data_IF_952662296588
#
_entry.id   IF_952662296588
#
_cell.length_a   1.000
_cell.length_b   1.000
_cell.length_c   1.000
_cell.angle_alpha   90.00
_cell.angle_beta   90.00
_cell.angle_gamma   90.00
#
_symmetry.space_group_name_H-M   'P 1'
#
loop_
_entity.id
_entity.type
_entity.pdbx_description
1 polymer ?
#
# COMPACT_ATOMS: atom_id res chain seq x y z
N UNK A 1 21.83 -4.86 19.88
CA UNK A 1 23.01 -4.52 17.99
C UNK A 1 21.75 -5.06 17.54
N UNK A 2 21.73 -6.61 17.36
CA UNK A 2 21.17 -7.44 16.41
C UNK A 2 19.78 -8.12 17.29
N UNK A 3 19.99 -8.46 18.48
CA UNK A 3 18.72 -8.89 19.25
C UNK A 3 17.52 -8.17 18.90
N UNK A 4 17.60 -6.55 19.22
CA UNK A 4 16.37 -5.61 18.75
C UNK A 4 15.95 -5.56 17.57
N UNK A 5 16.77 -6.00 16.60
CA UNK A 5 16.71 -5.51 15.28
C UNK A 5 15.66 -7.02 14.78
N UNK A 6 16.12 -8.39 15.15
CA UNK A 6 15.29 -9.72 15.55
C UNK A 6 13.78 -9.54 16.14
N UNK A 7 13.73 -9.02 17.58
CA UNK A 7 12.22 -8.34 18.29
C UNK A 7 11.79 -7.52 17.07
N UNK A 8 11.91 -6.47 16.53
CA UNK A 8 11.59 -5.68 15.56
C UNK A 8 11.38 -6.43 14.46
N UNK A 9 11.74 -7.09 13.53
CA UNK A 9 11.06 -8.17 12.75
C UNK A 9 9.77 -8.22 12.10
N UNK A 10 8.61 -8.27 13.17
CA UNK A 10 7.55 -8.04 13.28
C UNK A 10 7.28 -7.12 12.75
N UNK A 11 7.49 -5.76 13.42
CA UNK A 11 7.32 -4.36 13.73
C UNK A 11 7.97 -3.49 12.06
N UNK A 12 7.04 -2.93 12.23
CA UNK A 12 7.55 -1.77 10.41
C UNK A 12 8.71 -0.96 10.86
N UNK A 13 9.79 -1.61 10.84
CA UNK A 13 11.08 -0.74 11.49
C UNK A 13 11.22 0.34 11.10
N UNK A 14 10.69 0.42 9.29
CA UNK A 14 10.91 2.15 8.56
C UNK A 14 10.05 2.38 9.36
N UNK A 15 8.97 2.55 9.83
CA UNK A 15 7.75 3.43 10.20
C UNK A 15 7.93 3.69 12.07
N UNK A 16 8.58 2.77 12.38
CA UNK A 16 9.60 3.00 13.75
C UNK A 16 10.47 4.17 13.42
N UNK A 17 11.50 3.93 12.49
CA UNK A 17 12.58 4.96 12.49
C UNK A 17 12.42 6.14 11.75
N UNK A 18 10.98 6.39 11.24
CA UNK A 18 10.45 7.79 10.54
C UNK A 18 9.30 8.61 10.73
N UNK A 19 8.49 7.84 11.36
CA UNK A 19 6.97 8.03 11.83
C UNK A 19 6.53 7.98 13.10
N UNK A 20 7.21 7.45 14.17
CA UNK A 20 7.30 7.52 15.27
C UNK A 20 7.92 8.49 16.15
N UNK A 21 7.78 8.72 17.71
CA UNK A 21 8.04 9.52 18.33
C UNK A 21 8.06 8.98 19.83
N UNK A 22 9.51 9.03 20.46
CA UNK A 22 9.42 8.16 22.11
C UNK A 22 8.62 9.17 23.18
N UNK A 23 7.94 8.54 23.59
CA UNK A 23 6.97 9.15 24.91
C UNK A 23 7.70 8.73 25.53
N UNK A 24 8.39 7.74 26.11
CA UNK A 24 9.03 7.01 26.97
C UNK A 24 10.19 5.94 26.69
N UNK A 25 11.37 5.80 27.22
CA UNK A 25 12.23 4.89 27.32
C UNK A 25 13.27 5.31 26.29
N UNK A 26 13.32 4.34 25.12
CA UNK A 26 14.05 4.30 24.26
C UNK A 26 14.04 5.23 22.93
N UNK A 27 14.75 5.95 22.56
CA UNK A 27 14.82 6.99 21.36
C UNK A 27 15.39 5.99 20.10
N UNK A 28 13.80 5.27 19.51
CA UNK A 28 14.46 4.28 18.74
C UNK A 28 14.47 5.07 17.15
N UNK A 29 13.63 6.35 16.61
CA UNK A 29 14.78 7.07 15.61
C UNK A 29 15.42 7.46 15.72
N UNK A 30 16.37 7.87 16.98
CA UNK A 30 17.56 8.04 16.93
C UNK A 30 18.82 7.00 16.82
N UNK A 31 18.43 5.81 17.51
CA UNK A 31 19.26 4.99 17.83
C UNK A 31 19.32 3.63 16.55
N UNK A 32 17.86 3.75 16.01
CA UNK A 32 18.16 2.93 14.85
C UNK A 32 19.19 3.36 13.76
N UNK A 33 19.20 2.07 12.99
CA UNK A 33 20.47 2.23 12.16
C UNK A 33 20.05 3.51 10.66
N UNK A 34 20.65 3.81 10.14
CA UNK A 34 20.26 4.67 8.77
C UNK A 34 19.59 3.60 7.77
N UNK A 35 20.06 2.48 7.54
CA UNK A 35 19.31 1.36 6.94
C UNK A 35 17.74 1.19 7.28
N UNK A 36 17.12 1.65 8.17
CA UNK A 36 16.02 1.68 8.52
C UNK A 36 15.24 2.67 8.18
N UNK A 37 15.60 3.77 7.84
CA UNK A 37 15.17 4.86 6.91
C UNK A 37 14.89 4.00 5.52
N UNK A 38 15.18 3.10 4.89
CA UNK A 38 14.84 2.58 3.75
C UNK A 38 13.31 1.64 3.81
N UNK A 39 12.62 2.53 2.60
CA UNK A 39 11.06 1.92 2.91
C UNK A 39 11.31 0.65 2.21
N UNK A 40 10.62 -0.16 2.42
CA UNK A 40 11.03 -2.07 1.60
C UNK A 40 9.46 -2.21 0.58
N UNK A 41 9.23 -2.58 -0.07
CA UNK A 41 8.08 -3.22 -0.84
C UNK A 41 7.75 -4.56 0.51
N UNK A 42 6.34 -4.14 0.52
CA UNK A 42 5.71 -5.47 1.77
C UNK A 42 4.21 -5.75 0.90
N UNK A 43 3.63 -5.09 0.33
CA UNK A 43 2.08 -5.10 0.01
C UNK A 43 2.13 -6.08 -1.46
N UNK A 44 3.36 -5.91 -2.11
CA UNK A 44 3.81 -6.66 -3.42
C UNK A 44 3.57 -8.16 -3.34
N UNK A 45 4.49 -8.65 -2.24
CA UNK A 45 4.77 -9.75 -1.83
C UNK A 45 3.70 -10.70 -1.24
N UNK A 46 2.08 -9.91 -0.64
CA UNK A 46 1.25 -10.73 -0.25
C UNK A 46 -0.14 -10.83 -1.07
N UNK A 47 0.18 -9.79 -1.96
CA UNK A 47 -0.84 -9.14 -2.99
C UNK A 47 -1.74 -10.19 -3.46
N UNK A 48 -1.77 -11.15 -3.89
CA UNK A 48 -2.50 -11.92 -4.66
C UNK A 48 -3.60 -12.76 -3.38
N UNK A 49 -2.69 -13.63 -2.52
CA UNK A 49 -3.22 -14.02 -1.62
C UNK A 49 -4.41 -13.24 -0.49
N UNK A 50 -3.75 -11.84 -0.52
CA UNK A 50 -4.38 -10.96 0.10
C UNK A 50 -5.65 -10.16 -0.44
N UNK A 51 -5.41 -10.08 -1.55
CA UNK A 51 -6.56 -9.57 -2.36
C UNK A 51 -7.77 -11.01 -2.54
N UNK A 52 -7.30 -12.08 -2.55
CA UNK A 52 -8.05 -13.38 -2.91
C UNK A 52 -9.23 -13.31 -1.28
N UNK A 53 -7.91 -13.85 -0.76
CA UNK A 53 -8.98 -13.24 0.34
C UNK A 53 -10.31 -12.97 1.25
N UNK A 54 -9.35 -11.02 1.18
CA UNK A 54 -10.53 -10.22 1.05
C UNK A 54 -11.42 -10.33 0.22
N UNK A 55 -11.37 -10.85 -1.11
CA UNK A 55 -12.42 -11.14 -1.75
C UNK A 55 -13.97 -11.95 -1.05
N UNK A 56 -13.37 -12.86 -0.72
CA UNK A 56 -14.30 -14.10 -0.02
C UNK A 56 -15.19 -13.63 1.05
N UNK A 57 -14.74 -11.99 1.75
CA UNK A 57 -15.83 -11.99 2.24
C UNK A 57 -16.88 -11.23 1.70
N UNK A 58 -16.56 -10.75 0.45
CA UNK A 58 -17.99 -10.04 -0.74
C UNK A 58 -18.19 -8.35 -0.17
N UNK A 59 -17.78 -8.05 0.94
CA UNK A 59 -18.20 -6.74 1.79
C UNK A 59 -17.76 -5.24 1.14
N UNK A 60 -18.43 -4.39 0.89
CA UNK A 60 -17.70 -2.89 0.03
C UNK A 60 -16.52 -2.47 0.71
N UNK A 61 -16.16 -2.98 2.10
CA UNK A 61 -15.13 -2.47 3.32
C UNK A 61 -14.13 -3.03 2.81
N UNK A 62 -14.71 -4.76 2.20
CA UNK A 62 -13.76 -5.45 1.99
C UNK A 62 -12.74 -4.79 1.00
N UNK A 63 -13.81 -5.02 -0.57
CA UNK A 63 -13.58 -4.21 -1.90
C UNK A 63 -12.48 -3.04 -1.78
N UNK A 64 -12.75 -2.01 -0.99
CA UNK A 64 -12.64 -0.48 -0.53
C UNK A 64 -10.98 -0.92 0.12
N UNK A 65 -10.60 -2.01 0.74
CA UNK A 65 -9.26 -2.37 1.42
C UNK A 65 -8.47 -3.46 0.03
N UNK A 66 -9.29 -3.85 -0.74
CA UNK A 66 -8.05 -4.30 -1.90
C UNK A 66 -7.96 -3.36 -2.79
N UNK A 67 -8.76 -2.39 -3.40
CA UNK A 67 -8.24 -1.38 -3.75
C UNK A 67 -7.19 -0.41 -3.28
N UNK A 68 -7.11 -0.07 -1.45
CA UNK A 68 -6.09 0.68 -1.41
C UNK A 68 -4.83 -0.22 -1.54
N UNK A 69 -5.61 -1.44 -1.57
CA UNK A 69 -3.56 -2.18 -1.08
C UNK A 69 -3.24 -2.46 -2.67
N UNK A 70 -4.06 -2.32 -3.70
CA UNK A 70 -3.83 -2.97 -5.11
C UNK A 70 -3.04 -1.21 -5.62
N UNK A 71 -3.36 0.05 -4.67
CA UNK A 71 -3.34 1.30 -4.91
C UNK A 71 -1.44 1.33 -4.11
N UNK A 72 -1.55 0.68 -3.36
CA UNK A 72 -0.26 0.57 -2.64
C UNK A 72 0.69 0.24 -3.47
N UNK A 73 0.54 -1.62 -3.78
CA UNK A 73 1.13 -2.46 -4.99
C UNK A 73 1.62 -1.81 -6.20
N UNK A 74 0.61 -0.88 -6.86
CA UNK A 74 1.51 0.08 -7.98
C UNK A 74 2.33 0.74 -7.57
N UNK A 75 1.88 1.85 -6.01
CA UNK A 75 3.37 3.01 -5.93
C UNK A 75 4.61 1.81 -5.73
N UNK A 76 4.85 0.77 -4.82
CA UNK A 76 5.76 0.04 -4.64
C UNK A 76 6.74 -0.68 -5.99
N UNK A 77 5.86 -0.82 -6.61
CA UNK A 77 6.12 -1.22 -8.24
C UNK A 77 6.87 -0.54 -8.67
N UNK A 78 6.06 0.66 -9.25
CA UNK A 78 6.46 2.15 -9.93
C UNK A 78 7.10 3.06 -9.96
N UNK A 79 7.14 3.47 -7.83
CA UNK A 79 8.12 4.76 -7.83
C UNK A 79 8.42 4.50 -6.92
N UNK A 80 8.65 3.14 -5.78
CA UNK A 80 9.37 3.01 -4.82
C UNK A 80 10.79 2.31 -5.58
N UNK A 81 10.71 1.36 -6.00
CA UNK A 81 11.75 0.70 -7.04
C UNK A 81 12.81 1.53 -7.58
N UNK A 82 12.34 3.01 -7.95
CA UNK A 82 13.10 3.96 -9.05
C UNK A 82 13.68 5.33 -7.90
N UNK A 83 13.74 4.66 -6.58
CA UNK A 83 14.13 5.67 -5.53
C UNK A 83 13.70 7.15 -5.45
N UNK A 84 12.44 7.22 -6.07
CA UNK A 84 11.85 8.23 -6.14
C UNK A 84 11.18 8.75 -4.68
N UNK A 85 11.87 10.06 -4.35
CA UNK A 85 11.90 10.34 -2.68
C UNK A 85 10.58 10.70 -2.37
N UNK A 86 9.62 9.84 -1.56
CA UNK A 86 9.25 10.35 -0.46
C UNK A 86 8.01 8.60 -0.11
N UNK A 87 8.42 7.98 0.51
CA UNK A 87 7.51 7.49 1.72
C UNK A 87 6.60 7.73 1.46
N UNK A 88 5.40 7.90 1.14
CA UNK A 88 4.13 8.34 1.42
C UNK A 88 3.27 7.30 1.76
N UNK A 89 2.03 7.72 3.03
CA UNK A 89 0.95 6.65 3.14
C UNK A 89 -0.60 6.95 2.52
N UNK A 90 0.02 8.39 1.65
CA UNK A 90 -1.42 8.80 1.16
C UNK A 90 -1.72 7.86 0.08
N UNK A 91 -3.15 7.71 -0.32
CA UNK A 91 -3.32 7.20 -1.58
C UNK A 91 -3.03 8.39 -2.85
N UNK A 92 -3.98 9.25 -2.60
CA UNK A 92 -3.71 10.46 -3.83
C UNK A 92 -1.99 10.53 -4.57
N UNK A 93 -1.00 10.45 -3.47
CA UNK A 93 0.02 10.71 -3.66
C UNK A 93 0.84 9.56 -4.39
N UNK A 94 0.60 8.18 -3.49
CA UNK A 94 0.73 7.05 -4.26
C UNK A 94 0.15 6.38 -5.87
N UNK A 95 -0.74 7.31 -6.21
CA UNK A 95 -1.50 7.19 -7.38
C UNK A 95 -0.16 8.12 -8.36
N UNK A 96 -0.44 8.95 -8.09
CA UNK A 96 0.42 10.27 -8.71
C UNK A 96 1.63 9.83 -9.23
N UNK A 97 2.47 8.87 -7.82
CA UNK A 97 3.62 8.63 -7.92
C UNK A 97 3.77 7.27 -8.83
N UNK A 98 2.84 6.83 -8.02
CA UNK A 98 3.11 5.70 -9.82
C UNK A 98 2.62 5.65 -11.06
N UNK A 99 1.35 6.73 -11.71
CA UNK A 99 1.77 7.56 -12.65
C UNK A 99 3.09 8.21 -13.56
N UNK A 100 3.24 8.84 -12.79
CA UNK A 100 4.52 9.53 -12.82
C UNK A 100 5.91 8.62 -13.56
N UNK A 101 5.90 7.45 -13.23
CA UNK A 101 6.80 6.33 -13.14
C UNK A 101 6.67 5.08 -13.47
N UNK A 102 5.65 5.46 -13.85
CA UNK A 102 5.01 4.17 -15.12
C UNK A 102 5.62 4.06 -16.12
N UNK A 103 5.99 2.60 -16.69
CA UNK A 103 6.10 2.67 -17.87
C UNK A 103 5.55 2.09 -19.22
N UNK A 104 3.81 2.07 -18.61
CA UNK A 104 3.05 1.44 -18.77
C UNK A 104 1.64 2.49 -18.70
N UNK A 105 0.31 2.61 -19.00
CA UNK A 105 -0.32 3.18 -18.97
C UNK A 105 -1.31 2.85 -17.96
N UNK A 106 -1.33 3.16 -16.50
CA UNK A 106 -2.26 2.52 -15.27
C UNK A 106 -3.06 3.96 -14.58
N UNK A 107 -3.24 4.88 -15.13
CA UNK A 107 -3.93 6.32 -15.22
C UNK A 107 -5.34 5.58 -14.87
N UNK A 108 -6.10 5.66 -15.58
CA UNK A 108 -7.59 5.33 -15.88
C UNK A 108 -7.79 4.13 -14.23
N UNK A 109 -7.11 3.22 -14.47
CA UNK A 109 -7.41 2.46 -13.29
C UNK A 109 -7.35 2.65 -11.99
N UNK A 110 -5.57 3.25 -11.85
CA UNK A 110 -5.64 3.89 -10.29
C UNK A 110 -6.86 5.42 -9.84
N UNK A 111 -6.74 5.77 -11.25
CA UNK A 111 -8.15 6.94 -10.40
C UNK A 111 -8.98 6.45 -10.34
N UNK A 112 -9.85 5.39 -11.30
CA UNK A 112 -10.88 5.11 -11.14
C UNK A 112 -10.90 4.11 -9.87
N UNK A 113 -9.89 3.62 -9.26
CA UNK A 113 -9.51 2.57 -8.04
C UNK A 113 -9.50 3.79 -7.12
N UNK A 114 -8.83 4.52 -6.92
CA UNK A 114 -8.81 5.91 -6.14
C UNK A 114 -11.06 6.36 -5.94
N UNK A 115 -11.34 6.45 -6.93
CA UNK A 115 -12.73 7.43 -6.92
C UNK A 115 -13.93 6.28 -6.13
N UNK A 116 -13.44 4.93 -6.47
CA UNK A 116 -14.08 3.92 -5.63
C UNK A 116 -13.87 4.01 -4.53
N UNK A 117 -12.93 4.25 -3.84
CA UNK A 117 -12.32 4.12 -2.30
C UNK A 117 -13.42 5.76 -1.94
N UNK A 118 -13.20 6.32 -2.32
CA UNK A 118 -14.04 7.91 -2.26
C UNK A 118 -15.75 7.75 -2.08
N UNK A 119 -15.99 7.79 -3.07
CA UNK A 119 -17.51 7.18 -3.20
C UNK A 119 -18.18 6.11 -2.64
N UNK A 120 -17.51 5.12 -2.62
CA UNK A 120 -17.99 4.15 -2.52
C UNK A 120 -17.85 2.99 -3.99
N UNK A 121 -17.42 1.38 -4.03
CA UNK A 121 -17.47 1.04 -5.27
C UNK A 121 -19.27 0.68 -5.93
N UNK A 122 -20.10 0.54 -4.84
CA UNK A 122 -21.45 0.28 -5.23
C UNK A 122 -21.61 1.93 -6.36
N UNK A 123 -21.29 3.08 -5.64
CA UNK A 123 -21.68 4.07 -6.06
C UNK A 123 -20.90 4.55 -7.87
N UNK A 124 -19.56 4.10 -7.72
CA UNK A 124 -19.17 4.00 -9.05
C UNK A 124 -19.42 2.88 -10.01
N UNK A 125 -19.63 1.81 -9.89
CA UNK A 125 -19.99 0.96 -10.58
C UNK A 125 -21.15 0.17 -10.63
N UNK A 126 -21.95 0.58 -9.66
CA UNK A 126 -24.18 0.27 -9.79
C UNK A 126 -23.48 -1.55 -9.05
N UNK A 127 -24.42 -1.86 -10.63
CA UNK A 127 -24.95 -3.41 -10.46
C UNK A 127 -24.26 -4.12 -11.15
N UNK A 128 -23.01 -3.26 -12.04
CA UNK A 128 -21.86 -4.14 -12.67
C UNK A 128 -20.71 -4.77 -11.52
N UNK A 129 -20.97 -4.21 -10.59
CA UNK A 129 -19.73 -4.56 -9.88
C UNK A 129 -19.49 -6.55 -9.79
N UNK A 130 -20.37 -7.02 -9.42
CA UNK A 130 -19.80 -8.65 -9.67
C UNK A 130 -19.08 -8.56 -10.43
N UNK A 131 -19.91 -8.66 -11.59
CA UNK A 131 -19.43 -8.76 -12.90
C UNK A 131 -17.45 -8.03 -13.00
N UNK A 132 -17.49 -7.10 -12.52
CA UNK A 132 -15.90 -6.85 -12.64
C UNK A 132 -14.90 -7.76 -11.41
N UNK A 133 -15.56 -7.78 -10.43
CA UNK A 133 -14.90 -7.96 -9.48
C UNK A 133 -13.85 -9.43 -10.19
N UNK A 134 -15.27 -10.37 -10.66
CA UNK A 134 -14.76 -11.57 -11.19
C UNK A 134 -13.90 -11.82 -12.51
N UNK A 135 -14.10 -10.32 -13.09
CA UNK A 135 -13.02 -9.96 -14.01
C UNK A 135 -11.75 -9.80 -13.93
N UNK A 136 -11.12 -9.54 -12.72
CA UNK A 136 -10.04 -9.01 -11.99
C UNK A 136 -8.98 -9.91 -11.36
N UNK A 137 -10.38 -11.69 -11.22
CA UNK A 137 -9.39 -12.32 -10.69
C UNK A 137 -8.69 -13.56 -11.90
N UNK A 138 -8.64 -12.60 -12.75
CA UNK A 138 -8.47 -13.91 -14.02
C UNK A 138 -6.63 -13.36 -14.43
#
# INVERSE_FOLDING_TARGET
GDDLLIALSNCDVFVLATQSVTLSGLDLPNILPSRARIPKERVLQTLSSDVEEALLFGSQRAYAWCLKRLIRAAYEKFALRNNATAYTRDLYFCVELAIEYANVDVRSDLATALLAIVQGPDAVWGALWPAYGAAMCR
#
